data_IF_278268953479
#
_entry.id   IF_278268953479
#
_cell.length_a   1.000
_cell.length_b   1.000
_cell.length_c   1.000
_cell.angle_alpha   90.00
_cell.angle_beta   90.00
_cell.angle_gamma   90.00
#
_symmetry.space_group_name_H-M   'P 1'
#
loop_
_entity.id
_entity.type
_entity.pdbx_description
1 polymer ?
#
# COMPACT_ATOMS: atom_id res chain seq x y z
N UNK A 1 -27.27 -1.94 -50.64
CA UNK A 1 -27.34 -3.60 -49.72
C UNK A 1 -27.57 -3.30 -48.52
N UNK A 2 -28.95 -3.14 -48.25
CA UNK A 2 -29.51 -3.12 -46.82
C UNK A 2 -29.22 -4.00 -46.16
N UNK A 3 -28.78 -4.41 -44.62
CA UNK A 3 -28.61 -5.38 -43.77
C UNK A 3 -30.14 -5.85 -43.23
N UNK A 4 -30.11 -6.94 -43.28
CA UNK A 4 -31.57 -7.64 -43.03
C UNK A 4 -31.88 -6.75 -41.47
N UNK A 5 -33.11 -6.53 -40.77
CA UNK A 5 -33.48 -6.25 -39.61
C UNK A 5 -33.38 -7.47 -38.95
N UNK A 6 -32.94 -7.75 -37.87
CA UNK A 6 -33.37 -9.53 -37.36
C UNK A 6 -34.58 -9.42 -36.55
N UNK A 7 -35.82 -10.43 -37.37
CA UNK A 7 -36.84 -10.72 -36.67
C UNK A 7 -36.50 -11.64 -35.38
N UNK A 8 -37.38 -10.34 -34.11
CA UNK A 8 -37.56 -10.72 -33.27
C UNK A 8 -38.74 -12.56 -33.10
N UNK A 9 -38.87 -12.86 -33.65
CA UNK A 9 -39.60 -14.37 -33.38
C UNK A 9 -38.15 -15.21 -33.94
N UNK A 10 -37.34 -15.05 -34.65
CA UNK A 10 -36.29 -15.91 -34.87
C UNK A 10 -35.35 -16.28 -33.71
N UNK A 11 -35.63 -14.71 -32.39
CA UNK A 11 -34.23 -14.41 -31.33
C UNK A 11 -35.19 -15.77 -30.58
N UNK A 12 -36.86 -15.43 -30.63
CA UNK A 12 -37.80 -16.22 -29.96
C UNK A 12 -37.89 -17.71 -29.51
N UNK A 13 -37.48 -17.68 -31.10
CA UNK A 13 -37.31 -19.57 -31.39
C UNK A 13 -36.03 -20.29 -30.81
N UNK A 14 -34.86 -19.33 -30.50
CA UNK A 14 -33.68 -20.17 -30.11
C UNK A 14 -34.14 -21.41 -29.54
N UNK A 15 -33.62 -22.24 -29.75
CA UNK A 15 -33.14 -23.62 -29.21
C UNK A 15 -32.60 -23.24 -27.53
N UNK A 16 -33.28 -24.31 -26.68
CA UNK A 16 -32.44 -24.17 -25.64
C UNK A 16 -31.05 -24.51 -25.74
N UNK A 17 -30.34 -23.73 -24.97
CA UNK A 17 -28.73 -23.71 -24.85
C UNK A 17 -28.19 -25.48 -24.62
N UNK A 18 -27.57 -26.03 -25.47
CA UNK A 18 -27.27 -27.19 -25.62
C UNK A 18 -26.30 -27.62 -24.36
N UNK A 19 -26.05 -28.58 -23.41
CA UNK A 19 -25.57 -28.64 -22.40
C UNK A 19 -23.85 -29.14 -23.03
N UNK A 20 -23.26 -27.90 -22.13
CA UNK A 20 -21.92 -27.80 -22.36
C UNK A 20 -20.95 -28.71 -21.79
N UNK A 21 -20.63 -29.98 -22.67
CA UNK A 21 -19.31 -30.37 -21.42
C UNK A 21 -18.29 -29.85 -21.10
N UNK A 22 -18.04 -29.66 -19.67
CA UNK A 22 -16.71 -29.17 -19.28
C UNK A 22 -16.14 -30.60 -19.06
N UNK A 23 -14.74 -30.10 -20.00
CA UNK A 23 -13.54 -30.98 -19.65
C UNK A 23 -12.34 -30.14 -18.50
N UNK A 24 -12.09 -31.11 -17.28
CA UNK A 24 -10.70 -30.29 -16.88
C UNK A 24 -9.47 -31.07 -17.95
N UNK A 25 -9.08 -30.40 -17.89
CA UNK A 25 -7.40 -30.33 -18.77
C UNK A 25 -6.26 -30.91 -16.97
N UNK A 26 -5.91 -31.96 -17.52
CA UNK A 26 -4.50 -32.05 -16.54
C UNK A 26 -3.36 -30.86 -16.75
N UNK A 27 -2.54 -31.03 -15.86
CA UNK A 27 -1.70 -29.92 -15.48
C UNK A 27 -0.96 -29.85 -16.79
N UNK A 28 -0.24 -31.06 -16.85
CA UNK A 28 0.64 -31.51 -18.22
C UNK A 28 -0.11 -31.55 -19.75
N UNK A 29 -1.23 -30.93 -19.71
CA UNK A 29 -2.16 -30.40 -20.65
C UNK A 29 -2.15 -29.45 -20.98
N UNK A 30 -2.18 -28.69 -19.97
CA UNK A 30 -2.21 -27.24 -19.98
C UNK A 30 -0.50 -26.31 -19.97
N UNK A 31 0.27 -26.95 -19.87
CA UNK A 31 1.61 -26.70 -20.09
C UNK A 31 2.09 -26.67 -21.28
N UNK A 32 1.15 -27.54 -22.33
CA UNK A 32 1.79 -27.70 -23.32
C UNK A 32 1.00 -26.68 -24.57
N UNK A 33 -0.34 -26.04 -24.07
CA UNK A 33 -1.40 -25.12 -24.57
C UNK A 33 -0.76 -23.56 -24.11
N UNK A 34 -0.11 -23.34 -22.78
CA UNK A 34 0.06 -22.41 -22.22
C UNK A 34 1.00 -21.50 -23.14
N UNK A 35 0.92 -20.13 -23.70
CA UNK A 35 2.14 -19.64 -24.60
C UNK A 35 2.39 -20.16 -25.57
N UNK A 36 1.69 -21.44 -26.18
CA UNK A 36 2.12 -21.83 -27.29
C UNK A 36 0.94 -21.72 -28.46
N UNK A 37 0.89 -21.92 -29.56
CA UNK A 37 -0.39 -21.97 -30.72
C UNK A 37 -0.91 -23.05 -30.59
N UNK A 38 -2.70 -23.43 -29.82
CA UNK A 38 -3.03 -24.29 -30.12
C UNK A 38 -2.96 -25.46 -30.94
N UNK A 39 -2.33 -26.40 -31.01
CA UNK A 39 -2.21 -27.27 -31.51
C UNK A 39 -3.51 -28.12 -32.51
N UNK A 40 -3.71 -28.49 -34.25
CA UNK A 40 -4.74 -28.69 -34.83
C UNK A 40 -5.49 -29.93 -34.48
N UNK A 41 -4.98 -31.34 -33.93
CA UNK A 41 -5.32 -32.23 -33.31
C UNK A 41 -6.81 -32.11 -31.71
N UNK A 42 -6.59 -30.60 -31.32
CA UNK A 42 -6.68 -30.47 -30.13
C UNK A 42 -8.70 -30.49 -30.45
N UNK A 43 -9.23 -31.31 -30.03
CA UNK A 43 -10.74 -31.42 -30.39
C UNK A 43 -11.37 -31.04 -29.12
N UNK A 44 -11.08 -30.66 -28.05
CA UNK A 44 -11.43 -30.29 -26.44
C UNK A 44 -11.85 -29.08 -26.90
N UNK A 45 -13.42 -28.24 -26.46
CA UNK A 45 -13.20 -26.97 -25.71
C UNK A 45 -12.57 -26.27 -24.86
N UNK A 46 -11.98 -25.48 -25.11
CA UNK A 46 -10.86 -24.51 -24.67
C UNK A 46 -11.92 -23.87 -23.61
N UNK A 47 -12.31 -24.10 -22.09
CA UNK A 47 -12.81 -23.10 -21.75
C UNK A 47 -11.64 -21.91 -20.89
N UNK A 48 -11.63 -21.17 -21.42
CA UNK A 48 -10.85 -19.53 -21.01
C UNK A 48 -11.46 -19.39 -19.21
N UNK A 49 -11.25 -19.75 -18.30
CA UNK A 49 -11.39 -19.20 -17.37
C UNK A 49 -10.48 -17.59 -17.14
N UNK A 50 -11.89 -16.97 -17.50
CA UNK A 50 -11.10 -15.67 -17.53
C UNK A 50 -11.18 -15.21 -15.62
N UNK A 51 -11.75 -15.59 -14.65
CA UNK A 51 -11.67 -15.63 -12.98
C UNK A 51 -10.33 -16.57 -12.87
N UNK A 52 -9.05 -15.51 -13.59
CA UNK A 52 -7.96 -15.73 -13.01
C UNK A 52 -8.04 -16.64 -11.22
N UNK A 53 -8.00 -18.35 -11.37
CA UNK A 53 -7.95 -18.91 -10.09
C UNK A 53 -6.85 -18.64 -9.52
N UNK A 54 -7.02 -17.58 -8.77
CA UNK A 54 -5.72 -17.66 -7.42
C UNK A 54 -5.08 -18.73 -6.82
N UNK A 55 -3.82 -18.65 -7.63
CA UNK A 55 -3.43 -20.19 -7.40
C UNK A 55 -3.85 -20.09 -5.60
N UNK A 56 -4.63 -21.49 -5.37
CA UNK A 56 -5.08 -21.58 -3.82
C UNK A 56 -3.87 -22.24 -3.22
N UNK A 57 -2.85 -21.13 -2.62
CA UNK A 57 -1.91 -21.29 -1.58
C UNK A 57 -2.53 -22.79 -0.99
N UNK A 58 -1.94 -23.81 -0.92
CA UNK A 58 -1.91 -24.74 -0.38
C UNK A 58 -1.60 -23.94 1.14
N UNK A 59 -2.96 -23.98 2.07
CA UNK A 59 -2.51 -23.60 3.37
C UNK A 59 -2.10 -25.22 3.96
N UNK A 60 -0.65 -24.78 4.16
CA UNK A 60 -0.02 -25.66 4.97
C UNK A 60 -0.37 -25.29 6.36
N UNK A 61 -1.64 -26.34 6.52
CA UNK A 61 -2.47 -26.80 7.62
C UNK A 61 -1.52 -26.81 8.39
N UNK A 62 -1.59 -25.42 9.67
CA UNK A 62 -0.96 -25.06 11.61
C UNK A 62 -0.10 -25.07 11.70
N UNK A 63 0.04 -24.04 10.77
CA UNK A 63 1.68 -22.97 11.20
C UNK A 63 1.58 -22.05 11.96
N UNK A 64 0.86 -22.16 12.60
CA UNK A 64 0.02 -20.44 13.44
C UNK A 64 1.45 -20.17 14.57
N UNK A 65 2.31 -19.04 14.60
CA UNK A 65 3.11 -18.22 14.48
C UNK A 65 3.05 -18.66 16.26
N UNK A 66 4.11 -19.24 16.72
CA UNK A 66 3.86 -19.38 18.21
C UNK A 66 4.19 -18.73 19.14
N UNK A 67 3.19 -17.46 19.43
CA UNK A 67 2.85 -16.62 20.21
C UNK A 67 3.53 -16.76 21.64
N UNK A 68 4.62 -15.81 22.72
CA UNK A 68 4.52 -16.39 24.02
C UNK A 68 3.72 -15.43 24.52
N UNK A 69 3.70 -15.73 25.61
CA UNK A 69 2.57 -14.73 26.49
C UNK A 69 3.37 -13.81 27.39
N UNK A 70 4.80 -14.51 27.61
CA UNK A 70 5.54 -13.22 28.35
C UNK A 70 6.11 -11.90 27.63
N UNK A 71 6.42 -12.41 26.43
CA UNK A 71 6.85 -11.32 25.20
C UNK A 71 5.80 -10.38 25.10
N UNK A 72 4.41 -10.96 25.24
CA UNK A 72 3.21 -10.17 24.20
C UNK A 72 3.00 -9.16 25.62
N UNK A 73 3.43 -9.51 27.33
CA UNK A 73 2.64 -9.03 28.39
C UNK A 73 4.15 -7.82 28.38
N UNK A 74 4.92 -8.29 28.09
CA UNK A 74 6.06 -7.67 28.20
C UNK A 74 6.06 -6.34 27.26
N UNK A 75 5.50 -6.43 26.14
CA UNK A 75 5.70 -5.55 25.36
C UNK A 75 4.13 -4.85 25.41
N UNK A 76 2.55 -4.78 26.16
CA UNK A 76 2.09 -3.99 26.50
C UNK A 76 2.51 -3.75 27.78
N UNK A 77 3.27 -3.77 29.22
CA UNK A 77 3.93 -3.25 29.93
C UNK A 77 4.61 -2.04 29.99
N UNK A 78 4.73 -2.15 28.46
CA UNK A 78 5.90 -0.85 27.69
C UNK A 78 5.25 0.35 27.26
N UNK A 79 3.77 -0.10 27.42
CA UNK A 79 2.75 0.86 26.57
C UNK A 79 2.26 0.75 25.20
N UNK A 80 3.22 -0.43 24.54
CA UNK A 80 2.84 -0.60 22.96
C UNK A 80 0.94 -0.73 23.26
N UNK A 81 0.83 -0.38 21.86
CA UNK A 81 -0.85 -0.81 21.14
C UNK A 81 -0.74 -2.64 21.53
N UNK A 82 -1.92 -2.92 21.51
CA UNK A 82 -2.17 -4.24 20.96
C UNK A 82 -1.67 -4.25 19.52
N UNK A 83 -1.91 -3.67 18.32
CA UNK A 83 -1.46 -3.80 17.03
C UNK A 83 0.02 -3.66 17.19
N UNK A 84 0.65 -2.45 17.76
CA UNK A 84 2.19 -2.61 17.58
C UNK A 84 2.91 -3.68 18.42
N UNK A 85 2.40 -4.14 19.40
CA UNK A 85 2.60 -5.57 19.97
C UNK A 85 2.29 -7.11 18.78
N UNK A 86 1.41 -6.97 18.24
CA UNK A 86 1.02 -7.75 17.07
C UNK A 86 1.63 -7.94 16.36
N UNK A 87 1.88 -6.55 15.33
CA UNK A 87 2.99 -6.74 14.46
C UNK A 87 4.43 -6.89 14.84
N UNK A 88 4.99 -6.94 16.08
CA UNK A 88 6.46 -7.16 16.80
C UNK A 88 6.35 -8.50 16.80
N UNK A 89 5.31 -9.18 17.40
CA UNK A 89 5.27 -10.84 17.45
C UNK A 89 4.86 -11.65 16.15
N UNK A 90 5.19 -10.63 14.95
CA UNK A 90 4.84 -11.37 13.58
C UNK A 90 2.81 -12.14 13.52
N UNK A 91 2.29 -11.71 14.17
CA UNK A 91 0.86 -11.92 13.84
C UNK A 91 -0.08 -10.56 13.85
N UNK A 92 -1.47 -11.37 13.68
CA UNK A 92 -2.37 -10.19 13.23
C UNK A 92 -3.16 -9.57 14.46
N UNK A 93 -3.99 -8.83 14.63
CA UNK A 93 -4.49 -8.37 15.52
C UNK A 93 -5.61 -9.25 16.35
N UNK A 94 -6.42 -9.90 14.92
CA UNK A 94 -7.28 -10.27 15.15
C UNK A 94 -7.27 -11.80 15.82
N UNK A 95 -5.76 -12.25 15.43
CA UNK A 95 -4.74 -13.77 16.19
C UNK A 95 -5.17 -13.54 17.73
N UNK A 96 -4.26 -12.62 17.83
CA UNK A 96 -4.22 -11.97 19.34
C UNK A 96 -5.68 -11.77 20.14
N UNK A 97 -6.51 -11.37 19.41
CA UNK A 97 -7.83 -11.24 20.37
C UNK A 97 -8.72 -12.11 20.47
N UNK A 98 -8.64 -13.28 19.48
CA UNK A 98 -9.84 -14.21 18.98
C UNK A 98 -8.96 -15.62 19.66
N UNK A 99 -7.60 -15.52 19.42
CA UNK A 99 -6.94 -16.82 19.70
C UNK A 99 -6.37 -16.93 21.19
N UNK A 100 -4.95 -16.07 21.20
CA UNK A 100 -4.36 -16.20 22.14
C UNK A 100 -4.63 -15.73 23.78
N UNK A 101 -5.29 -14.41 23.74
CA UNK A 101 -5.82 -13.74 24.90
C UNK A 101 -6.62 -14.97 25.46
N UNK A 102 -7.59 -15.43 24.37
CA UNK A 102 -8.71 -16.79 25.11
C UNK A 102 -7.63 -18.11 25.97
N UNK A 103 -6.26 -17.88 24.86
CA UNK A 103 -5.41 -19.37 25.33
C UNK A 103 -5.38 -19.33 26.42
N UNK A 104 -4.92 -18.12 27.00
CA UNK A 104 -4.13 -17.46 27.92
C UNK A 104 -4.96 -17.05 28.95
N UNK A 105 -6.07 -17.55 28.85
CA UNK A 105 -7.26 -17.28 30.04
C UNK A 105 -7.48 -15.09 30.11
N UNK A 106 -6.85 -14.59 29.24
CA UNK A 106 -6.96 -13.22 29.52
C UNK A 106 -8.54 -12.63 29.04
N UNK A 107 -9.68 -12.95 29.57
CA UNK A 107 -11.14 -12.39 28.99
C UNK A 107 -11.20 -10.88 29.10
N UNK A 108 -11.17 -9.81 27.83
CA UNK A 108 -11.85 -8.94 27.89
C UNK A 108 -10.39 -7.59 28.26
N UNK A 109 -10.85 -6.60 28.42
CA UNK A 109 -10.04 -5.60 28.42
C UNK A 109 -9.74 -5.48 29.83
N UNK A 110 -10.45 -5.12 30.62
CA UNK A 110 -10.28 -5.48 32.04
C UNK A 110 -9.20 -6.47 32.68
N UNK A 111 -9.37 -7.72 32.63
CA UNK A 111 -8.32 -9.06 32.36
C UNK A 111 -6.85 -8.74 32.22
N UNK A 112 -7.07 -8.16 31.01
CA UNK A 112 -5.81 -7.75 29.93
C UNK A 112 -4.70 -6.80 31.46
N UNK A 113 -5.59 -5.82 31.64
CA UNK A 113 -5.11 -5.16 32.56
C UNK A 113 -4.51 -5.43 33.95
N UNK A 114 -4.84 -5.82 34.76
CA UNK A 114 -4.78 -7.22 35.78
C UNK A 114 -3.65 -7.74 35.47
N UNK A 115 -3.29 -8.34 33.82
CA UNK A 115 -2.47 -9.38 34.39
C UNK A 115 -1.07 -8.73 33.62
N UNK A 116 -1.38 -7.75 32.26
CA UNK A 116 0.10 -6.64 32.60
C UNK A 116 0.40 -6.38 33.84
N UNK A 117 -0.57 -5.83 34.96
CA UNK A 117 -0.14 -5.32 36.33
C UNK A 117 0.22 -6.14 37.52
N UNK A 118 -0.17 -7.26 37.59
CA UNK A 118 0.84 -8.81 37.73
C UNK A 118 2.17 -9.07 37.09
N UNK A 119 2.70 -9.06 35.73
CA UNK A 119 3.51 -9.38 34.80
C UNK A 119 4.62 -7.79 35.66
N UNK A 120 4.32 -6.89 35.61
CA UNK A 120 5.14 -5.84 36.40
C UNK A 120 5.24 -6.09 37.63
N UNK A 121 4.64 -6.69 38.52
CA UNK A 121 5.01 -6.42 39.97
C UNK A 121 5.91 -7.68 40.18
N UNK A 122 5.92 -9.13 39.24
CA UNK A 122 6.85 -9.87 39.38
C UNK A 122 7.62 -9.90 38.48
N UNK A 123 8.23 -8.90 37.95
CA UNK A 123 9.45 -8.39 37.18
C UNK A 123 10.04 -7.21 38.36
N UNK A 124 9.01 -6.54 39.41
CA UNK A 124 9.91 -5.64 40.20
C UNK A 124 10.14 -6.54 41.44
N UNK A 125 9.32 -7.84 42.22
CA UNK A 125 10.02 -8.87 43.02
C UNK A 125 11.52 -9.69 41.92
N UNK A 126 10.92 -9.92 41.07
CA UNK A 126 12.35 -10.55 40.77
C UNK A 126 14.03 -9.40 40.75
N UNK A 127 13.55 -8.13 40.64
CA UNK A 127 14.74 -7.50 40.35
C UNK A 127 14.69 -6.89 41.89
N UNK A 128 14.22 -7.20 42.84
CA UNK A 128 14.69 -7.05 44.82
C UNK A 128 15.26 -8.54 44.78
N UNK A 129 14.81 -9.48 44.61
CA UNK A 129 15.69 -10.56 45.22
C UNK A 129 17.18 -10.73 44.88
N UNK A 130 17.20 -10.39 43.63
CA UNK A 130 18.68 -9.89 42.82
C UNK A 130 19.44 -8.83 43.66
N UNK A 131 19.21 -8.24 44.41
CA UNK A 131 19.39 -7.14 45.24
C UNK A 131 19.83 -6.77 46.50
N UNK A 132 20.34 -8.40 46.72
CA UNK A 132 20.90 -8.38 48.40
C UNK A 132 22.38 -8.89 48.21
N UNK A 133 23.47 -7.51 48.52
CA UNK A 133 25.02 -7.73 48.66
C UNK A 133 25.23 -8.67 49.72
N UNK A 134 26.27 -9.05 49.94
CA UNK A 134 26.95 -9.72 50.92
C UNK A 134 28.34 -7.84 51.35
N UNK A 135 27.85 -7.13 52.07
CA UNK A 135 28.98 -6.39 52.80
C UNK A 135 29.91 -7.42 53.30
N UNK A 136 31.24 -6.65 53.32
CA UNK A 136 32.16 -7.10 54.45
C UNK A 136 33.05 -8.25 53.93
N UNK A 137 33.73 -8.58 52.49
CA UNK A 137 35.25 -8.71 52.97
C UNK A 137 36.23 -8.91 51.69
N UNK A 138 36.92 -8.21 51.35
CA UNK A 138 38.48 -8.47 50.82
C UNK A 138 38.60 -7.15 49.84
N UNK A 139 39.49 -6.35 50.62
CA UNK A 139 40.26 -5.96 50.01
C UNK A 139 41.43 -6.67 49.49
N UNK A 140 42.12 -6.93 48.32
CA UNK A 140 43.18 -6.77 47.45
C UNK A 140 43.02 -7.00 46.01
N UNK A 141 44.33 -6.34 45.47
CA UNK A 141 44.32 -6.66 44.39
C UNK A 141 43.23 -5.84 42.36
N UNK A 142 42.67 -4.57 42.68
CA UNK A 142 42.31 -4.13 41.59
C UNK A 142 43.55 -3.05 41.37
N UNK A 143 44.52 -3.32 40.31
CA UNK A 143 45.28 -2.15 40.13
C UNK A 143 44.36 -1.10 39.10
N UNK A 144 45.19 -0.35 39.80
CA UNK A 144 44.95 1.26 39.22
C UNK A 144 45.00 1.63 38.21
N UNK A 145 44.13 1.39 37.00
CA UNK A 145 43.88 1.70 35.36
C UNK A 145 43.05 3.30 35.87
N UNK A 146 43.69 4.20 36.19
CA UNK A 146 43.21 5.58 36.11
C UNK A 146 42.09 6.06 35.19
N UNK A 147 41.17 6.78 35.06
CA UNK A 147 40.36 6.75 34.16
C UNK A 147 41.03 7.81 32.99
N UNK A 148 41.74 7.26 32.36
CA UNK A 148 42.18 8.37 30.86
C UNK A 148 41.37 9.38 30.38
N UNK A 149 41.25 10.39 30.95
CA UNK A 149 40.53 11.48 30.83
C UNK A 149 40.88 11.44 29.04
N UNK A 150 39.90 11.09 27.97
CA UNK A 150 40.01 11.15 27.18
C UNK A 150 39.19 12.90 27.01
N UNK A 151 40.13 13.54 26.69
CA UNK A 151 40.09 15.00 26.25
C UNK A 151 39.30 14.36 24.59
N UNK A 152 37.69 14.93 25.09
CA UNK A 152 36.50 15.01 23.96
C UNK A 152 37.39 16.72 23.27
N UNK A 153 38.06 15.86 22.42
CA UNK A 153 38.40 17.16 21.32
C UNK A 153 37.25 17.59 20.37
N UNK A 154 36.68 19.13 21.20
CA UNK A 154 35.79 19.24 20.65
C UNK A 154 35.49 18.80 18.83
N UNK A 155 34.63 18.02 18.44
CA UNK A 155 34.03 17.80 17.05
C UNK A 155 33.51 19.13 17.03
N UNK A 156 34.13 19.73 15.50
CA UNK A 156 33.54 20.53 14.67
C UNK A 156 32.48 20.55 14.57
N UNK A 157 31.60 20.95 14.56
CA UNK A 157 30.12 21.05 14.09
C UNK A 157 29.84 20.78 13.04
N UNK A 158 29.98 18.96 12.80
CA UNK A 158 29.67 18.89 11.53
C UNK A 158 28.64 19.62 10.59
N UNK A 159 28.96 20.23 9.75
CA UNK A 159 27.71 21.02 8.81
C UNK A 159 26.57 19.98 8.36
N UNK A 160 25.97 20.00 9.05
CA UNK A 160 24.26 19.24 8.56
C UNK A 160 24.58 19.71 7.11
N UNK A 161 24.71 19.21 5.84
CA UNK A 161 24.24 19.08 4.84
C UNK A 161 22.63 19.42 4.89
N UNK A 162 22.41 20.53 4.06
CA UNK A 162 21.10 21.11 4.43
C UNK A 162 20.45 20.51 2.60
N UNK A 163 19.91 19.08 3.41
CA UNK A 163 18.85 17.87 2.15
C UNK A 163 17.66 19.18 1.92
N UNK A 164 18.08 19.91 1.01
CA UNK A 164 16.90 20.29 0.35
C UNK A 164 16.30 19.23 -0.37
N UNK A 165 15.18 18.58 0.07
CA UNK A 165 14.25 17.73 -0.75
C UNK A 165 13.60 18.86 -1.59
N UNK A 166 13.82 18.16 -2.99
CA UNK A 166 13.26 18.79 -4.30
C UNK A 166 11.72 18.85 -4.11
N UNK A 167 11.03 20.31 -4.11
CA UNK A 167 9.87 20.70 -4.66
C UNK A 167 9.17 19.65 -5.57
N UNK A 168 8.28 19.00 -5.65
CA UNK A 168 7.24 17.88 -6.72
C UNK A 168 6.18 18.70 -6.70
N UNK A 169 5.91 19.31 -6.97
CA UNK A 169 3.98 20.22 -6.98
C UNK A 169 3.29 18.31 -7.59
N UNK A 170 2.09 18.58 -6.56
CA UNK A 170 1.12 17.34 -6.98
C UNK A 170 0.01 17.77 -8.08
N UNK A 171 0.19 17.14 -9.06
CA UNK A 171 -1.07 17.28 -9.95
C UNK A 171 -2.46 16.54 -9.73
N UNK A 172 -3.64 17.73 -9.54
CA UNK A 172 -4.92 17.77 -9.36
C UNK A 172 -5.37 17.65 -10.72
N UNK A 173 -6.56 16.70 -10.50
CA UNK A 173 -7.32 16.68 -11.95
C UNK A 173 -8.33 18.15 -11.00
N UNK A 174 -9.30 18.51 -12.23
CA UNK A 174 -9.95 19.92 -12.10
C UNK A 174 -11.18 19.54 -11.20
N UNK A 175 -11.47 18.21 -10.78
CA UNK A 175 -12.50 18.08 -9.92
C UNK A 175 -12.13 17.84 -8.79
N UNK A 176 -10.73 17.37 -8.72
CA UNK A 176 -9.86 17.06 -7.12
C UNK A 176 -10.03 18.71 -6.78
N UNK A 177 -9.36 19.44 -7.82
CA UNK A 177 -8.84 20.53 -7.29
C UNK A 177 -10.02 22.07 -6.52
N UNK A 178 -11.10 21.68 -7.68
CA UNK A 178 -12.55 22.22 -7.18
C UNK A 178 -12.81 22.05 -5.54
N UNK A 179 -13.21 20.55 -5.48
CA UNK A 179 -13.28 19.73 -4.57
C UNK A 179 -12.72 20.23 -3.15
N UNK A 180 -11.17 20.31 -3.63
CA UNK A 180 -10.05 20.77 -2.53
C UNK A 180 -10.19 22.22 -2.00
N UNK A 181 -10.70 23.41 -2.89
CA UNK A 181 -11.32 24.41 -3.04
C UNK A 181 -12.09 24.78 -1.99
N UNK A 182 -13.15 24.04 -1.83
CA UNK A 182 -14.03 24.01 -1.14
C UNK A 182 -14.15 23.29 0.01
N UNK A 183 -13.08 22.46 0.57
CA UNK A 183 -12.84 22.33 1.69
C UNK A 183 -12.29 23.31 2.41
N UNK A 184 -11.06 23.79 1.57
CA UNK A 184 -9.89 24.84 2.14
C UNK A 184 -11.29 26.30 2.18
N UNK A 185 -12.36 26.83 2.27
CA UNK A 185 -12.86 27.74 2.42
C UNK A 185 -13.40 27.52 3.90
N UNK A 186 -13.89 26.38 4.18
CA UNK A 186 -14.77 25.91 5.91
C UNK A 186 -13.76 25.28 6.68
N UNK A 187 -12.51 24.65 6.26
CA UNK A 187 -11.78 23.90 6.87
C UNK A 187 -10.52 24.44 7.21
N UNK A 188 -9.45 24.75 8.32
CA UNK A 188 -8.26 24.78 8.05
C UNK A 188 -7.58 23.72 7.41
N UNK A 189 -6.00 23.84 7.14
CA UNK A 189 -5.44 22.99 6.75
C UNK A 189 -5.28 22.13 7.33
N UNK A 190 -4.87 22.06 8.85
CA UNK A 190 -4.41 20.53 9.78
C UNK A 190 -6.13 19.93 9.56
N UNK A 191 -7.14 20.33 9.79
CA UNK A 191 -8.37 19.60 9.74
C UNK A 191 -8.52 18.78 9.05
N UNK A 192 -7.97 19.57 7.24
CA UNK A 192 -8.19 18.98 6.05
C UNK A 192 -7.68 17.69 5.96
N UNK A 193 -6.47 17.48 6.21
CA UNK A 193 -5.34 16.70 6.46
C UNK A 193 -5.45 15.23 7.54
N UNK A 194 -6.11 15.88 8.38
CA UNK A 194 -6.42 15.14 9.95
C UNK A 194 -7.73 14.41 9.34
N UNK A 195 -9.09 14.83 8.62
CA UNK A 195 -10.39 14.24 8.20
C UNK A 195 -9.75 12.97 6.94
N UNK A 196 -9.26 13.76 6.00
CA UNK A 196 -8.83 12.83 4.94
C UNK A 196 -7.94 11.64 5.37
N UNK A 197 -7.38 11.61 6.62
CA UNK A 197 -6.21 10.39 7.33
C UNK A 197 -7.45 9.68 8.33
N UNK A 198 -8.30 10.28 8.86
CA UNK A 198 -9.58 9.55 9.47
C UNK A 198 -10.66 8.74 8.52
N UNK A 199 -11.34 9.58 7.39
CA UNK A 199 -11.71 8.91 6.52
C UNK A 199 -10.90 7.83 6.18
N UNK A 200 -10.37 7.80 5.77
CA UNK A 200 -9.28 6.70 4.23
C UNK A 200 -8.71 5.49 5.24
N UNK A 201 -7.87 6.06 6.19
CA UNK A 201 -7.74 5.33 7.26
C UNK A 201 -8.28 4.23 8.16
N UNK A 202 -9.29 4.74 9.02
CA UNK A 202 -9.57 4.84 10.54
C UNK A 202 -10.83 4.08 10.22
N UNK A 203 -12.15 5.12 9.27
CA UNK A 203 -13.66 5.03 9.20
C UNK A 203 -14.07 4.40 8.37
N UNK A 204 -13.11 3.98 7.27
CA UNK A 204 -13.45 3.95 5.67
C UNK A 204 -14.79 4.68 5.54
N UNK A 205 -14.96 5.69 5.83
CA UNK A 205 -16.12 6.58 5.66
C UNK A 205 -15.82 7.17 4.05
N UNK A 206 -15.78 7.45 2.82
CA UNK A 206 -15.78 8.44 2.24
C UNK A 206 -16.40 9.24 2.30
N UNK A 207 -15.12 10.18 1.57
CA UNK A 207 -16.09 11.89 1.28
C UNK A 207 -17.41 12.12 0.25
N UNK A 208 -18.43 12.19 0.22
CA UNK A 208 -19.67 12.43 -0.53
C UNK A 208 -19.41 13.65 -1.24
N UNK A 209 -20.62 13.37 -2.18
CA UNK A 209 -21.39 14.62 -3.25
C UNK A 209 -20.23 14.84 -3.51
N UNK A 210 -19.83 16.42 -3.69
CA UNK A 210 -18.85 17.17 -4.42
C UNK A 210 -17.60 17.02 -3.70
N UNK A 211 -17.37 16.20 -2.59
CA UNK A 211 -15.87 16.02 -2.14
C UNK A 211 -15.26 14.75 -2.63
N UNK A 212 -16.25 13.64 -3.27
CA UNK A 212 -16.03 12.72 -3.43
C UNK A 212 -14.80 12.12 -4.47
N UNK A 213 -14.02 13.20 -5.53
CA UNK A 213 -13.16 13.51 -5.99
C UNK A 213 -11.58 13.36 -5.31
N UNK A 214 -11.77 13.70 -3.45
CA UNK A 214 -11.03 13.46 -3.06
C UNK A 214 -10.43 12.67 -2.09
N UNK A 215 -11.60 11.50 -2.19
CA UNK A 215 -11.40 10.28 -1.67
C UNK A 215 -9.87 9.25 -2.77
N UNK A 216 -9.76 9.74 -4.26
CA UNK A 216 -9.00 9.13 -5.54
C UNK A 216 -7.09 9.60 -4.68
N UNK A 217 -6.88 10.57 -3.94
CA UNK A 217 -5.65 11.32 -3.54
C UNK A 217 -5.10 9.97 -1.96
N UNK A 218 -3.67 10.37 -2.26
CA UNK A 218 -3.17 9.77 -1.12
C UNK A 218 -3.34 10.66 0.23
N UNK A 219 -2.87 10.10 0.69
CA UNK A 219 -2.42 11.27 2.41
C UNK A 219 -1.44 11.90 1.78
N UNK A 220 -0.10 11.70 1.10
CA UNK A 220 0.94 12.57 0.96
C UNK A 220 0.47 13.44 -0.34
N UNK A 221 -0.35 13.08 -0.96
CA UNK A 221 -0.79 13.45 -2.04
C UNK A 221 -1.80 14.96 -1.40
N UNK A 222 -2.18 14.77 -0.55
CA UNK A 222 -3.60 15.73 0.37
C UNK A 222 -3.01 16.41 1.12
N UNK A 223 -1.68 15.94 1.60
CA UNK A 223 -0.56 17.46 2.60
C UNK A 223 0.15 18.14 1.88
N UNK A 224 0.73 17.49 0.49
CA UNK A 224 1.25 18.30 0.08
C UNK A 224 0.46 19.34 -1.17
N UNK A 225 -0.89 18.94 -1.68
CA UNK A 225 -1.45 19.55 -2.04
C UNK A 225 -2.04 20.70 -1.48
N UNK A 226 -1.91 20.72 0.25
CA UNK A 226 -2.95 21.66 1.04
C UNK A 226 -1.59 22.87 1.80
N UNK A 227 -0.24 21.71 1.66
CA UNK A 227 0.54 22.99 2.30
C UNK A 227 1.78 23.51 1.39
N UNK A 228 2.02 22.68 0.25
CA UNK A 228 2.94 22.86 -0.75
C UNK A 228 2.20 23.03 -1.96
N UNK A 229 1.04 23.33 -2.34
CA UNK A 229 0.17 23.38 -3.52
C UNK A 229 0.16 22.40 -4.36
N UNK A 230 -0.37 22.57 -5.45
CA UNK A 230 -1.16 21.98 -6.92
C UNK A 230 -1.07 22.97 -8.05
N UNK A 231 -0.82 21.41 -8.91
CA UNK A 231 -0.86 22.07 -10.37
C UNK A 231 -2.66 21.30 -11.19
N UNK A 232 -2.52 21.68 -11.80
CA UNK A 232 -4.00 21.05 -12.64
C UNK A 232 -2.98 20.03 -13.65
N UNK A 233 -3.60 19.03 -13.13
CA UNK A 233 -3.34 17.97 -14.70
C UNK A 233 -4.01 18.61 -15.61
N UNK A 234 -3.07 19.02 -16.56
CA UNK A 234 -3.54 19.12 -18.21
C UNK A 234 -4.08 17.69 -18.86
N UNK A 235 -5.03 18.44 -19.19
CA UNK A 235 -6.14 17.17 -20.47
C UNK A 235 -4.99 16.70 -21.27
N UNK A 236 -5.03 15.54 -22.33
CA UNK A 236 -4.94 14.94 -23.33
C UNK A 236 -4.43 15.75 -24.32
N UNK A 237 -5.65 16.67 -24.16
CA UNK A 237 -5.22 17.52 -25.82
C UNK A 237 -4.63 19.16 -25.60
N UNK A 238 -4.62 19.45 -24.10
CA UNK A 238 -3.76 20.60 -23.60
C UNK A 238 -2.27 20.08 -23.74
N UNK A 239 -1.83 18.40 -22.92
CA UNK A 239 -0.67 18.28 -23.16
C UNK A 239 -0.12 18.04 -24.75
N UNK A 240 -1.43 17.80 -25.20
CA UNK A 240 -0.57 17.64 -27.20
C UNK A 240 -0.46 18.99 -27.60
N UNK A 241 -1.05 19.84 -27.48
CA UNK A 241 -1.15 20.99 -27.85
C UNK A 241 0.18 21.98 -27.41
N UNK A 242 0.80 21.76 -25.57
CA UNK A 242 2.08 22.12 -25.20
C UNK A 242 3.18 21.49 -25.86
N UNK A 243 2.83 20.36 -26.23
CA UNK A 243 3.93 19.63 -26.55
C UNK A 243 4.48 19.76 -28.27
N UNK A 244 3.33 20.18 -29.07
CA UNK A 244 3.59 20.93 -30.14
C UNK A 244 3.93 22.02 -30.45
N UNK A 245 3.62 22.69 -29.29
CA UNK A 245 3.99 24.31 -29.25
C UNK A 245 5.57 24.38 -28.78
N UNK A 246 6.09 23.21 -28.28
CA UNK A 246 7.30 23.15 -27.69
C UNK A 246 7.89 22.90 -29.15
N UNK A 247 7.62 21.64 -29.76
CA UNK A 247 8.14 20.97 -30.66
C UNK A 247 8.34 21.91 -32.07
N UNK A 248 7.00 22.90 -32.61
CA UNK A 248 7.15 23.71 -33.48
C UNK A 248 8.27 25.15 -32.98
N UNK A 249 8.71 25.55 -31.63
CA UNK A 249 9.32 26.22 -31.20
C UNK A 249 10.72 25.44 -31.78
N UNK A 250 11.11 24.81 -31.54
CA UNK A 250 12.84 23.64 -31.52
C UNK A 250 13.29 23.54 -33.10
N UNK A 251 11.91 22.96 -33.92
CA UNK A 251 11.83 22.66 -35.26
C UNK A 251 11.61 23.41 -36.27
N UNK A 252 10.37 24.36 -35.81
CA UNK A 252 9.70 25.38 -37.24
C UNK A 252 8.78 24.46 -37.26
N UNK A 253 7.53 24.75 -37.67
CA UNK A 253 6.30 24.38 -38.21
C UNK A 253 6.28 23.21 -39.56
N UNK A 254 7.35 23.26 -40.48
CA UNK A 254 7.20 22.66 -41.91
C UNK A 254 7.93 21.64 -42.02
N UNK A 255 8.65 21.18 -40.94
CA UNK A 255 9.82 20.03 -40.70
C UNK A 255 8.44 18.47 -40.54
N UNK A 256 9.03 17.79 -41.71
CA UNK A 256 7.71 16.66 -41.55
C UNK A 256 8.58 15.69 -40.33
N UNK A 257 9.76 16.23 -39.60
CA UNK A 257 10.37 15.27 -37.93
C UNK A 257 9.26 15.54 -37.23
N UNK A 258 8.52 17.04 -37.42
CA UNK A 258 7.44 17.60 -36.05
C UNK A 258 6.24 16.81 -36.25
N UNK A 259 5.82 16.34 -37.23
CA UNK A 259 4.56 15.40 -37.80
C UNK A 259 4.76 14.05 -37.14
N UNK A 260 5.95 13.52 -37.41
CA UNK A 260 6.86 12.13 -36.61
C UNK A 260 6.32 11.94 -35.10
N UNK A 261 7.14 13.39 -34.85
CA UNK A 261 7.49 13.13 -33.77
C UNK A 261 5.70 13.90 -32.69
N UNK A 262 5.70 14.44 -33.10
CA UNK A 262 3.79 14.55 -32.45
C UNK A 262 3.19 13.68 -32.53
N UNK A 263 2.53 12.69 -33.63
CA UNK A 263 2.24 11.57 -33.52
C UNK A 263 2.67 10.32 -33.21
N UNK A 264 4.03 10.36 -32.46
CA UNK A 264 4.39 9.61 -31.11
C UNK A 264 4.24 9.60 -30.03
N UNK A 265 4.24 11.22 -29.62
CA UNK A 265 3.87 11.72 -29.07
C UNK A 265 2.34 11.74 -27.94
N UNK A 266 1.32 11.85 -29.65
CA UNK A 266 0.21 11.93 -29.41
C UNK A 266 -0.33 9.82 -28.72
N UNK A 267 0.28 9.37 -29.61
CA UNK A 267 -0.36 8.05 -29.19
C UNK A 267 0.66 7.77 -28.07
N UNK A 268 1.99 7.92 -26.98
CA UNK A 268 2.01 7.65 -25.90
C UNK A 268 0.87 8.42 -25.06
N UNK A 269 0.81 9.80 -25.04
CA UNK A 269 -0.26 10.40 -24.14
C UNK A 269 -1.52 9.60 -24.00
N UNK A 270 -2.42 9.06 -25.54
CA UNK A 270 -3.25 7.95 -25.34
C UNK A 270 -3.24 6.80 -25.11
N UNK A 271 -1.91 6.28 -24.64
CA UNK A 271 -1.53 5.17 -24.85
C UNK A 271 -1.87 4.10 -25.26
N UNK A 272 -1.57 4.24 -26.81
CA UNK A 272 -1.89 3.51 -27.86
C UNK A 272 -0.25 3.69 -28.20
N UNK A 273 -0.01 1.75 -28.55
CA UNK A 273 1.00 1.75 -29.10
C UNK A 273 0.74 1.48 -30.53
N UNK A 274 1.79 1.99 -31.46
CA UNK A 274 1.41 1.85 -33.14
C UNK A 274 2.67 1.33 -33.21
N UNK A 275 2.28 -0.14 -34.19
CA UNK A 275 4.06 -0.71 -34.39
C UNK A 275 4.59 0.15 -35.77
N UNK A 276 6.17 0.29 -35.42
CA UNK A 276 6.72 1.42 -36.74
C UNK A 276 6.48 3.10 -36.36
N UNK A 277 5.91 3.44 -35.06
CA UNK A 277 5.59 4.85 -34.47
C UNK A 277 6.21 4.84 -33.22
N UNK A 278 5.30 4.02 -32.14
CA UNK A 278 6.18 4.31 -30.58
C UNK A 278 6.04 2.61 -30.06
N UNK A 279 5.65 1.70 -31.02
CA UNK A 279 6.00 0.32 -30.39
C UNK A 279 7.36 -0.46 -29.89
#
# INVERSE_FOLDING_TARGET
>A
MGTSIPRRENELKGAPPSPVKKYKLSPEELEEIVGKPIPKSHTKPIGFDTKASNPKKEKDVNDVPKVNKEEYLALRAQGLSRGTAAKKLGTTIKSIEKYWLKRWDINGIAGEEEEIARYKEQRKATKKEDATPPADELKADLIATEPTAQEYAPQEPQQQEQYTIPYIPVQLTLEQANALKLVMQHKPADEIVLLHSQTIIITHEWWKEELEPLNDLTLDEMIRAVYQGYELAKKPEELLLQEFEQAEARVGADSAAVFRTGLQLAADIFGHKVQGVNA
#
